data_IF_952483690766
#
_entry.id   IF_952483690766
#
_cell.length_a   1.000
_cell.length_b   1.000
_cell.length_c   1.000
_cell.angle_alpha   90.00
_cell.angle_beta   90.00
_cell.angle_gamma   90.00
#
_symmetry.space_group_name_H-M   'P 1'
#
loop_
_entity.id
_entity.type
_entity.pdbx_description
1 polymer ?
#
# COMPACT_ATOMS: atom_id res chain seq x y z
N UNK A 1 -5.71 37.91 -0.21
CA UNK A 1 -4.96 37.59 0.96
C UNK A 1 -5.86 36.53 1.56
N UNK A 2 -6.09 35.20 1.02
CA UNK A 2 -6.32 34.29 1.56
C UNK A 2 -5.86 33.56 2.48
N UNK A 3 -6.42 32.99 3.89
CA UNK A 3 -5.61 32.50 4.68
C UNK A 3 -6.13 30.89 4.72
N UNK A 4 -4.89 30.53 4.51
CA UNK A 4 -5.00 28.85 4.43
C UNK A 4 -5.24 28.10 5.69
N UNK A 5 -6.11 27.52 5.75
CA UNK A 5 -5.91 26.82 7.17
C UNK A 5 -5.11 25.98 7.04
N UNK A 6 -3.79 25.78 7.72
CA UNK A 6 -2.86 24.57 7.77
C UNK A 6 -3.01 23.32 8.99
N UNK A 7 -3.59 22.78 8.84
CA UNK A 7 -3.71 21.18 9.33
C UNK A 7 -2.32 20.24 8.87
N UNK A 8 -1.76 20.20 10.08
CA UNK A 8 0.08 19.22 10.24
C UNK A 8 -0.73 17.79 11.22
N UNK A 9 -0.83 16.90 10.09
CA UNK A 9 -1.08 15.94 10.86
C UNK A 9 0.30 15.00 11.10
N UNK A 10 0.76 15.23 12.42
CA UNK A 10 1.84 14.65 12.66
C UNK A 10 1.80 12.91 13.49
N UNK A 11 2.11 12.56 12.28
CA UNK A 11 2.20 11.00 12.41
C UNK A 11 3.09 10.54 13.00
N UNK A 12 3.42 10.62 15.02
CA UNK A 12 4.10 9.71 15.57
C UNK A 12 3.38 8.57 15.74
N UNK A 13 4.32 7.49 15.23
CA UNK A 13 4.47 6.29 15.30
C UNK A 13 4.62 5.92 16.55
N UNK A 14 4.25 5.91 17.85
CA UNK A 14 4.33 4.99 19.17
C UNK A 14 5.13 3.98 19.15
N UNK A 15 6.64 3.64 19.02
CA UNK A 15 7.29 2.32 19.96
C UNK A 15 6.98 2.31 21.20
N UNK A 16 6.08 1.59 21.70
CA UNK A 16 5.67 1.72 23.21
C UNK A 16 6.71 0.77 23.65
N UNK A 17 7.74 0.93 24.49
CA UNK A 17 9.03 0.22 25.29
C UNK A 17 8.12 0.33 26.48
N UNK A 18 7.86 -1.04 26.77
CA UNK A 18 7.37 -1.13 28.32
C UNK A 18 8.39 -1.47 29.43
N UNK A 19 8.84 -0.58 30.13
CA UNK A 19 9.93 -0.65 31.19
C UNK A 19 9.26 -1.68 32.66
N UNK A 20 9.25 -2.37 33.15
CA UNK A 20 8.75 -3.32 33.94
C UNK A 20 10.02 -3.24 34.88
N UNK A 21 9.97 -2.77 36.04
CA UNK A 21 10.65 -2.97 37.46
C UNK A 21 9.27 -2.35 38.62
N UNK A 22 9.17 -3.45 39.23
CA UNK A 22 8.55 -2.99 40.65
C UNK A 22 9.58 -2.46 41.77
N UNK A 23 9.33 -2.36 42.92
CA UNK A 23 8.62 -3.27 44.02
C UNK A 23 7.46 -2.76 44.89
N UNK A 24 6.78 -3.81 45.40
CA UNK A 24 5.90 -4.15 46.70
C UNK A 24 5.26 -3.21 47.35
N UNK A 25 3.90 -2.95 47.41
CA UNK A 25 3.20 -3.38 48.89
C UNK A 25 3.48 -2.30 49.83
N UNK A 26 2.62 -2.13 51.38
CA UNK A 26 1.27 -3.17 51.26
C UNK A 26 -0.52 -1.89 51.57
N UNK A 27 -1.31 -3.10 51.79
CA UNK A 27 -2.56 -2.12 51.76
C UNK A 27 -3.06 -1.67 52.95
N UNK A 28 -3.89 -0.91 52.77
CA UNK A 28 -5.18 -0.91 54.10
C UNK A 28 -6.83 -0.44 53.48
N UNK A 29 -7.42 -0.23 54.29
CA UNK A 29 -8.58 -0.64 54.33
C UNK A 29 -10.10 0.86 54.65
N UNK A 30 -11.18 0.24 53.35
CA UNK A 30 -12.57 0.37 53.73
C UNK A 30 -13.76 1.48 53.68
N UNK A 31 -14.52 1.51 52.96
CA UNK A 31 -16.00 1.62 53.43
C UNK A 31 -16.20 3.42 53.38
N UNK A 32 -17.26 3.99 52.71
CA UNK A 32 -18.74 4.96 52.62
C UNK A 32 -18.56 6.03 51.76
N UNK A 33 -19.19 6.94 51.50
CA UNK A 33 -20.41 6.68 51.25
C UNK A 33 -21.19 8.03 50.75
N UNK A 34 -22.22 7.79 49.91
CA UNK A 34 -23.52 8.86 50.05
C UNK A 34 -23.22 10.42 49.53
N UNK A 35 -23.11 10.61 48.19
CA UNK A 35 -24.44 11.26 47.78
C UNK A 35 -24.22 13.26 47.82
N UNK A 36 -25.17 13.74 46.65
CA UNK A 36 -25.15 15.20 46.54
C UNK A 36 -24.34 15.63 45.83
N UNK A 37 -24.71 16.77 44.83
CA UNK A 37 -25.93 17.71 44.48
C UNK A 37 -25.71 17.68 42.54
N UNK A 38 -26.67 18.22 42.42
CA UNK A 38 -27.49 18.35 40.71
C UNK A 38 -27.02 19.82 41.04
N UNK A 39 -26.52 20.64 39.36
CA UNK A 39 -27.09 22.12 38.93
C UNK A 39 -27.25 21.67 37.92
N UNK A 40 -28.56 21.45 37.10
CA UNK A 40 -29.02 22.28 35.89
C UNK A 40 -29.72 23.15 35.22
N UNK A 41 -28.95 23.49 34.10
CA UNK A 41 -29.79 24.51 32.96
C UNK A 41 -30.50 23.88 31.88
N UNK A 42 -31.41 24.78 31.37
CA UNK A 42 -32.13 24.06 30.50
C UNK A 42 -33.36 25.66 29.62
N UNK A 43 -34.02 25.15 28.66
CA UNK A 43 -34.79 26.15 27.82
C UNK A 43 -33.66 27.24 26.74
N UNK A 44 -33.69 27.39 25.66
CA UNK A 44 -36.03 26.88 25.09
C UNK A 44 -36.26 26.70 23.53
N UNK A 45 -37.96 26.48 23.56
CA UNK A 45 -38.29 25.84 22.44
C UNK A 45 -38.28 26.52 20.94
N UNK A 46 -38.34 25.64 20.23
CA UNK A 46 -39.04 25.88 18.46
C UNK A 46 -40.58 26.93 18.60
N UNK A 47 -40.90 27.48 17.42
CA UNK A 47 -41.72 26.55 16.52
C UNK A 47 -41.77 26.17 15.50
N UNK A 48 -42.87 25.61 14.70
CA UNK A 48 -43.12 25.11 13.39
C UNK A 48 -43.74 25.57 12.52
N UNK A 49 -44.15 25.45 11.47
CA UNK A 49 -44.94 25.83 10.37
C UNK A 49 -44.80 24.37 9.42
N UNK A 50 -45.98 24.42 8.82
CA UNK A 50 -46.29 22.74 8.00
C UNK A 50 -46.66 23.99 6.51
N UNK A 51 -46.80 22.66 5.34
CA UNK A 51 -47.86 22.60 4.29
C UNK A 51 -46.64 22.43 2.81
N UNK A 52 -46.81 20.95 2.78
CA UNK A 52 -47.80 20.66 1.32
C UNK A 52 -48.41 21.99 0.23
N UNK A 53 -48.42 20.96 -1.10
CA UNK A 53 -48.19 20.00 -2.03
C UNK A 53 -48.65 20.01 -3.24
N UNK A 54 -47.97 19.24 -4.02
CA UNK A 54 -49.16 19.36 -5.16
C UNK A 54 -48.47 19.63 -6.97
N UNK A 55 -47.80 18.53 -7.24
CA UNK A 55 -47.81 18.02 -8.73
C UNK A 55 -47.84 18.56 -10.55
N UNK A 56 -47.01 18.30 -11.19
CA UNK A 56 -47.66 17.89 -12.51
C UNK A 56 -47.57 19.17 -13.32
N UNK A 57 -46.93 19.01 -14.75
CA UNK A 57 -47.52 18.23 -16.08
C UNK A 57 -46.36 18.88 -17.17
N UNK A 58 -46.38 17.49 -17.94
CA UNK A 58 -45.69 17.71 -19.34
C UNK A 58 -45.73 18.73 -20.44
N UNK A 59 -45.17 19.58 -20.88
CA UNK A 59 -45.16 19.26 -22.34
C UNK A 59 -43.90 19.77 -23.62
N UNK A 60 -43.48 19.16 -24.22
CA UNK A 60 -42.67 19.73 -25.99
C UNK A 60 -43.80 20.10 -26.91
N UNK A 61 -43.59 20.13 -28.19
CA UNK A 61 -42.30 20.11 -28.74
C UNK A 61 -42.38 21.66 -29.88
N UNK A 62 -41.39 21.26 -31.05
CA UNK A 62 -41.37 22.17 -32.70
C UNK A 62 -41.46 23.10 -32.63
N UNK A 63 -40.54 24.14 -33.96
CA UNK A 63 -40.29 23.18 -34.79
C UNK A 63 -39.85 24.44 -35.52
N UNK A 64 -38.79 23.40 -36.95
CA UNK A 64 -38.16 24.49 -37.70
C UNK A 64 -39.39 24.34 -39.10
N UNK A 65 -39.23 25.35 -40.18
CA UNK A 65 -38.07 25.09 -41.43
C UNK A 65 -37.37 26.51 -41.02
N UNK A 66 -36.90 26.49 -42.39
CA UNK A 66 -36.49 26.33 -43.94
C UNK A 66 -35.94 26.32 -45.00
N UNK A 67 -35.69 26.20 -46.41
CA UNK A 67 -34.79 26.53 -47.52
C UNK A 67 -34.04 27.81 -47.55
N UNK A 68 -32.78 27.75 -48.55
CA UNK A 68 -32.63 27.82 -49.60
C UNK A 68 -31.37 28.16 -50.44
N UNK A 69 -31.52 27.23 -51.56
CA UNK A 69 -30.43 27.81 -52.67
C UNK A 69 -28.88 28.15 -52.81
N UNK A 70 -28.09 27.38 -52.91
CA UNK A 70 -27.25 27.51 -54.69
C UNK A 70 -25.77 28.11 -53.86
N UNK A 71 -24.72 28.10 -54.14
CA UNK A 71 -24.02 28.09 -55.26
C UNK A 71 -22.49 26.92 -55.39
N UNK A 72 -22.56 26.76 -57.05
CA UNK A 72 -21.22 26.12 -57.68
C UNK A 72 -19.43 27.15 -57.01
N UNK A 73 -18.87 26.77 -56.36
CA UNK A 73 -17.58 26.81 -56.96
C UNK A 73 -16.41 25.48 -57.16
N UNK A 74 -15.97 25.93 -57.84
CA UNK A 74 -14.38 24.93 -58.13
C UNK A 74 -13.61 25.74 -56.94
N UNK A 75 -12.83 24.16 -56.17
CA UNK A 75 -11.49 24.44 -55.59
C UNK A 75 -10.88 23.36 -55.52
N UNK A 76 -10.10 23.23 -55.95
CA UNK A 76 -8.76 22.18 -56.34
C UNK A 76 -8.03 21.48 -55.41
N UNK A 77 -8.99 20.36 -54.83
CA UNK A 77 -8.41 19.80 -53.95
C UNK A 77 -6.70 19.20 -54.26
N UNK A 78 -5.81 19.68 -54.25
CA UNK A 78 -4.12 18.79 -54.04
C UNK A 78 -4.33 18.00 -53.55
N UNK A 79 -4.31 16.45 -53.46
CA UNK A 79 -3.96 15.51 -52.85
C UNK A 79 -2.58 15.34 -51.79
N UNK A 80 -2.39 16.36 -51.19
CA UNK A 80 -1.35 16.08 -50.20
C UNK A 80 -1.73 14.69 -49.71
N UNK A 81 -1.14 13.77 -50.25
CA UNK A 81 -0.56 12.26 -49.75
C UNK A 81 0.44 12.47 -48.80
N UNK A 82 0.12 12.78 -47.17
CA UNK A 82 1.28 12.89 -46.31
C UNK A 82 1.15 11.69 -45.44
N UNK A 83 2.40 10.83 -45.74
CA UNK A 83 2.57 9.41 -45.26
C UNK A 83 2.50 10.19 -43.46
N UNK A 84 1.26 10.33 -43.03
CA UNK A 84 1.33 9.92 -41.31
C UNK A 84 1.96 8.88 -40.95
N UNK A 85 3.20 8.56 -40.67
CA UNK A 85 3.56 7.83 -40.38
C UNK A 85 2.77 7.04 -39.00
N UNK A 86 2.63 6.05 -38.55
CA UNK A 86 1.75 5.51 -37.37
C UNK A 86 2.20 5.96 -36.35
N UNK A 87 1.36 6.57 -35.55
CA UNK A 87 2.14 7.30 -34.21
C UNK A 87 2.08 6.20 -33.36
N UNK A 88 3.85 5.99 -33.01
CA UNK A 88 4.14 5.01 -32.21
C UNK A 88 3.71 4.51 -31.08
N UNK A 89 2.94 3.48 -31.23
CA UNK A 89 2.50 2.91 -29.58
C UNK A 89 2.99 3.16 -28.64
N UNK A 90 2.44 3.72 -27.57
CA UNK A 90 2.96 3.97 -26.46
C UNK A 90 3.75 2.95 -25.53
N UNK A 91 4.67 3.40 -25.41
CA UNK A 91 5.38 2.10 -24.14
C UNK A 91 4.59 1.96 -23.37
N UNK A 92 4.58 0.20 -23.27
CA UNK A 92 3.87 -0.08 -21.74
C UNK A 92 5.05 -0.03 -20.55
N UNK A 93 4.18 0.81 -19.71
CA UNK A 93 5.25 0.98 -18.76
C UNK A 93 4.57 0.10 -17.32
N UNK A 94 5.41 -0.72 -17.12
CA UNK A 94 5.24 -2.15 -16.16
C UNK A 94 5.39 -1.06 -14.78
N UNK A 95 3.99 -1.47 -14.15
CA UNK A 95 3.81 -0.86 -12.85
C UNK A 95 3.87 -1.99 -11.64
N UNK A 96 3.91 -1.29 -11.01
CA UNK A 96 3.73 -2.92 -9.41
C UNK A 96 3.45 -1.86 -8.50
N UNK A 97 2.15 -2.48 -8.34
CA UNK A 97 1.55 -1.31 -6.96
C UNK A 97 2.21 -1.99 -5.65
N UNK A 98 2.56 -1.79 -4.25
CA UNK A 98 3.14 -1.94 -3.33
C UNK A 98 1.94 -1.20 -1.96
N UNK A 99 1.84 -2.31 -1.43
CA UNK A 99 0.43 -2.22 0.15
C UNK A 99 0.79 -2.74 0.62
N UNK A 100 0.32 -2.44 2.09
CA UNK A 100 0.17 -3.19 3.61
C UNK A 100 0.91 -2.25 4.84
N UNK A 101 1.25 -3.17 5.42
CA UNK A 101 2.02 -2.39 6.75
C UNK A 101 3.64 -2.42 7.20
N UNK A 102 4.15 -2.04 8.28
CA UNK A 102 5.25 -2.17 8.61
C UNK A 102 6.21 -2.62 7.89
N UNK A 103 6.65 -4.06 7.31
CA UNK A 103 6.71 -5.35 6.50
C UNK A 103 6.87 -4.32 5.02
N UNK A 104 6.08 -4.15 4.72
CA UNK A 104 5.72 -3.21 3.40
C UNK A 104 6.37 -1.88 3.21
N UNK A 105 5.97 -1.48 4.42
CA UNK A 105 6.46 0.72 4.26
C UNK A 105 8.11 0.10 4.24
N UNK A 106 8.72 -0.54 5.31
CA UNK A 106 10.54 -1.02 5.69
C UNK A 106 10.50 -0.68 6.64
N UNK A 107 10.54 -0.82 7.86
CA UNK A 107 11.00 -0.63 9.25
C UNK A 107 12.12 -1.27 9.40
N UNK A 108 13.34 -1.86 8.27
CA UNK A 108 14.07 -2.96 8.87
C UNK A 108 15.40 -1.47 8.61
N UNK A 109 15.84 -1.65 9.46
CA UNK A 109 17.25 -0.81 9.47
C UNK A 109 18.72 -1.69 8.46
N UNK A 110 18.40 -0.29 7.78
CA UNK A 110 19.87 -0.67 6.55
C UNK A 110 21.04 -0.87 7.52
N UNK A 111 21.32 -0.24 8.36
CA UNK A 111 23.09 -0.46 9.24
C UNK A 111 23.38 -1.87 9.20
N UNK A 112 22.27 -3.12 9.25
CA UNK A 112 22.27 -3.86 9.53
C UNK A 112 22.56 -4.73 8.48
N UNK A 113 22.79 -4.06 7.53
CA UNK A 113 23.52 -4.55 5.78
C UNK A 113 24.74 -4.62 5.77
N UNK A 114 25.67 -5.81 6.02
CA UNK A 114 27.22 -5.25 5.96
C UNK A 114 27.71 -6.52 4.76
N UNK A 115 28.81 -6.20 4.36
CA UNK A 115 29.58 -7.10 3.54
C UNK A 115 29.38 -8.88 4.21
N UNK A 116 29.64 -8.90 5.63
CA UNK A 116 29.71 -9.76 6.34
C UNK A 116 28.32 -10.66 5.91
N UNK A 117 27.31 -9.84 6.26
CA UNK A 117 25.52 -10.51 6.42
C UNK A 117 25.33 -10.66 4.91
N UNK A 118 25.55 -10.15 3.73
CA UNK A 118 24.71 -10.61 2.50
C UNK A 118 26.32 -10.79 1.65
N UNK A 119 27.23 -10.84 1.93
CA UNK A 119 28.51 -10.87 0.90
C UNK A 119 29.21 -9.53 0.56
N UNK A 120 30.23 -9.08 -0.09
CA UNK A 120 30.74 -7.95 -0.57
C UNK A 120 30.20 -7.06 -1.84
N UNK A 121 30.18 -8.21 -2.70
CA UNK A 121 29.88 -7.68 -4.27
C UNK A 121 28.10 -7.20 -3.92
N UNK A 122 27.16 -8.14 -2.98
CA UNK A 122 26.05 -7.77 -3.70
C UNK A 122 25.65 -6.58 -2.22
N UNK A 123 26.57 -6.88 -1.02
CA UNK A 123 26.12 -5.25 -0.67
C UNK A 123 26.62 -4.20 -0.80
N UNK A 124 27.68 -4.09 -2.71
CA UNK A 124 27.88 -2.64 -2.87
C UNK A 124 26.90 -2.70 -4.06
N UNK A 125 26.45 -3.65 -4.76
CA UNK A 125 25.18 -3.70 -5.27
C UNK A 125 24.26 -2.66 -4.48
N UNK A 126 23.29 -3.27 -3.67
CA UNK A 126 22.48 -2.63 -2.47
C UNK A 126 22.66 -1.67 -1.86
N UNK A 127 24.05 -1.07 -2.11
CA UNK A 127 24.50 0.12 -1.46
C UNK A 127 24.15 1.42 -2.62
N UNK A 128 24.07 0.91 -3.85
CA UNK A 128 23.78 1.85 -4.94
C UNK A 128 22.30 2.17 -5.05
N UNK A 129 22.04 2.20 -6.30
CA UNK A 129 20.58 2.95 -6.82
C UNK A 129 20.27 1.71 -8.12
N UNK A 130 19.41 1.92 -7.98
CA UNK A 130 18.85 0.75 -9.09
C UNK A 130 17.88 1.68 -10.33
N UNK A 131 18.69 2.57 -11.30
CA UNK A 131 18.10 2.64 -12.15
C UNK A 131 17.07 2.71 -13.18
N UNK A 132 16.85 1.38 -13.21
CA UNK A 132 16.36 0.25 -14.45
C UNK A 132 15.13 -0.06 -13.38
N UNK A 133 14.64 0.42 -11.96
CA UNK A 133 13.69 0.28 -11.06
C UNK A 133 13.46 1.68 -10.53
N UNK A 134 12.42 2.35 -10.70
CA UNK A 134 12.32 3.78 -10.19
C UNK A 134 10.73 3.42 -9.10
N UNK A 135 10.66 3.92 -8.34
CA UNK A 135 9.60 3.99 -6.68
C UNK A 135 8.86 5.62 -6.64
N UNK A 136 7.52 5.86 -6.68
CA UNK A 136 6.88 6.57 -6.24
C UNK A 136 6.18 7.04 -4.55
N UNK A 137 7.28 7.58 -4.10
CA UNK A 137 6.81 7.59 -2.65
C UNK A 137 6.17 8.88 -2.08
N UNK A 138 5.25 8.28 -1.08
CA UNK A 138 4.64 9.42 0.10
C UNK A 138 6.29 10.25 0.62
N UNK A 139 6.19 11.36 -0.12
CA UNK A 139 7.62 12.06 0.85
C UNK A 139 6.99 13.09 2.36
N UNK A 140 5.22 13.14 2.67
CA UNK A 140 5.17 13.25 3.94
C UNK A 140 4.75 14.76 3.87
N UNK A 141 4.67 15.34 2.27
CA UNK A 141 3.39 16.29 1.92
C UNK A 141 3.22 16.20 0.32
N UNK A 142 3.74 15.92 -0.50
CA UNK A 142 4.03 15.93 -2.00
C UNK A 142 3.94 14.52 -2.53
N UNK A 143 3.74 13.87 -3.66
CA UNK A 143 4.08 12.92 -4.58
C UNK A 143 4.82 13.46 -5.89
N UNK A 144 6.19 13.69 -6.28
CA UNK A 144 6.71 14.54 -6.49
C UNK A 144 6.80 14.30 -8.01
N UNK A 145 7.74 12.72 -8.09
CA UNK A 145 8.50 12.22 -9.07
C UNK A 145 8.60 10.75 -9.27
N UNK A 146 8.77 9.67 -9.82
CA UNK A 146 9.64 8.08 -9.62
C UNK A 146 11.19 8.32 -9.45
N UNK A 147 11.73 8.15 -8.27
CA UNK A 147 13.21 8.33 -8.10
C UNK A 147 13.67 6.50 -8.08
N UNK A 148 15.14 6.27 -8.38
CA UNK A 148 15.54 5.16 -8.29
C UNK A 148 15.54 4.68 -7.35
N UNK A 149 15.46 2.94 -7.21
CA UNK A 149 15.41 2.51 -5.88
C UNK A 149 16.60 2.55 -5.37
N UNK A 150 16.75 2.69 -3.66
CA UNK A 150 17.89 2.88 -2.75
C UNK A 150 17.74 2.95 -1.16
N UNK A 151 18.56 2.46 -0.72
CA UNK A 151 18.10 2.13 0.82
C UNK A 151 17.98 3.56 1.74
N UNK A 152 16.94 3.45 2.36
CA UNK A 152 16.88 4.40 3.06
C UNK A 152 15.54 4.97 2.78
N UNK A 153 14.75 4.39 1.89
CA UNK A 153 13.03 4.72 1.55
C UNK A 153 12.35 3.98 1.72
N UNK A 154 12.35 3.62 3.13
CA UNK A 154 11.43 2.59 4.04
C UNK A 154 10.98 4.12 5.19
N UNK A 155 10.65 3.38 6.20
CA UNK A 155 10.49 4.47 7.33
C UNK A 155 11.21 5.03 7.72
N UNK A 156 10.98 6.52 8.58
CA UNK A 156 11.39 7.50 8.50
C UNK A 156 11.89 7.21 9.79
N UNK A 157 12.79 6.47 10.76
CA UNK A 157 13.30 6.05 11.90
C UNK A 157 13.89 7.19 12.65
N UNK A 158 13.86 7.78 13.86
CA UNK A 158 14.44 8.81 14.82
C UNK A 158 14.23 7.91 15.83
N UNK A 159 16.01 7.75 16.47
CA UNK A 159 15.86 7.10 17.81
C UNK A 159 17.06 7.97 18.61
N UNK A 160 17.09 8.42 19.69
CA UNK A 160 17.97 9.24 20.68
C UNK A 160 18.39 10.77 19.47
N UNK A 161 17.35 11.29 18.68
CA UNK A 161 17.81 12.23 18.02
C UNK A 161 18.25 12.32 16.88
N UNK A 162 18.45 10.70 16.11
CA UNK A 162 19.59 10.59 15.07
C UNK A 162 18.80 9.90 14.36
N UNK A 163 18.52 10.10 12.94
CA UNK A 163 18.09 9.56 11.83
C UNK A 163 18.41 7.76 11.07
N UNK A 164 17.79 7.36 11.56
CA UNK A 164 18.53 6.03 10.48
C UNK A 164 17.85 5.68 9.66
N UNK A 165 18.37 4.99 8.21
CA UNK A 165 17.87 4.73 7.20
C UNK A 165 17.00 3.46 7.66
N UNK A 166 15.68 3.32 7.23
CA UNK A 166 14.91 1.91 7.10
C UNK A 166 15.35 1.62 5.64
N UNK A 167 14.91 0.13 4.90
CA UNK A 167 13.89 -0.10 4.11
C UNK A 167 13.26 -1.34 3.96
N UNK A 168 12.60 -1.41 3.03
CA UNK A 168 11.19 -2.51 2.80
C UNK A 168 11.88 -3.23 1.76
N UNK A 169 10.65 -3.98 1.18
CA UNK A 169 10.93 -5.48 0.38
C UNK A 169 11.27 -4.38 -1.49
N UNK A 170 10.98 -3.32 -1.26
CA UNK A 170 11.57 -2.84 -2.55
C UNK A 170 12.69 -3.01 -2.81
N UNK A 171 13.36 -2.87 -2.12
CA UNK A 171 14.99 -2.91 -2.40
C UNK A 171 15.37 -4.37 -3.00
N UNK A 172 15.32 -5.24 -2.10
CA UNK A 172 15.32 -6.79 -2.91
C UNK A 172 14.33 -7.15 -4.12
N UNK A 173 13.52 -6.30 -4.28
CA UNK A 173 12.22 -6.42 -5.43
C UNK A 173 13.25 -5.69 -6.55
N UNK A 174 14.10 -4.25 -6.37
CA UNK A 174 14.97 -3.65 -7.89
C UNK A 174 15.98 -4.45 -8.10
N UNK A 175 16.74 -4.99 -6.87
CA UNK A 175 17.69 -5.88 -7.27
C UNK A 175 17.18 -6.97 -7.68
N UNK A 176 16.60 -7.41 -7.92
CA UNK A 176 16.07 -9.01 -8.68
C UNK A 176 15.66 -8.70 -10.39
N UNK A 177 14.69 -7.45 -10.01
CA UNK A 177 14.12 -7.13 -11.29
C UNK A 177 15.12 -5.96 -12.20
N UNK A 178 16.07 -5.44 -11.54
CA UNK A 178 16.85 -4.88 -12.75
C UNK A 178 17.94 -5.79 -13.44
N UNK A 179 17.83 -7.19 -12.83
CA UNK A 179 18.67 -8.12 -13.16
C UNK A 179 17.57 -9.02 -14.43
N UNK A 180 16.66 -9.11 -14.14
CA UNK A 180 15.33 -10.21 -14.69
C UNK A 180 15.25 -9.05 -15.69
N UNK A 181 15.21 -7.93 -16.25
CA UNK A 181 14.76 -6.68 -17.15
C UNK A 181 15.67 -5.45 -17.07
N UNK A 182 17.08 -5.35 -17.60
CA UNK A 182 18.09 -4.77 -17.82
C UNK A 182 18.08 -3.74 -18.51
N UNK A 183 17.31 -3.13 -19.60
CA UNK A 183 16.92 -2.74 -20.46
C UNK A 183 15.65 -2.06 -20.55
N UNK A 184 15.11 -2.40 -19.48
CA UNK A 184 13.60 -1.71 -19.41
C UNK A 184 13.90 -0.66 -17.95
N UNK A 185 12.31 0.13 -17.73
CA UNK A 185 12.17 0.40 -16.81
C UNK A 185 10.69 0.31 -15.84
N UNK A 186 10.89 -0.44 -14.66
CA UNK A 186 9.47 -0.94 -14.17
C UNK A 186 9.17 -0.06 -12.53
N UNK A 187 8.16 0.01 -12.62
CA UNK A 187 7.59 1.58 -11.75
C UNK A 187 6.95 1.00 -10.44
N UNK A 188 7.70 0.90 -9.64
CA UNK A 188 6.76 0.69 -8.04
C UNK A 188 5.99 2.22 -7.37
N UNK A 189 5.03 1.85 -7.23
CA UNK A 189 4.17 2.86 -6.90
C UNK A 189 3.50 2.13 -5.06
N UNK A 190 4.75 2.92 -4.17
CA UNK A 190 4.43 2.18 -2.58
C UNK A 190 3.66 3.07 -2.10
N UNK A 191 2.45 2.57 -0.89
CA UNK A 191 1.73 3.49 -0.03
C UNK A 191 1.43 2.07 0.92
N UNK A 192 2.04 2.26 2.33
CA UNK A 192 1.90 1.21 3.32
C UNK A 192 2.19 1.87 4.51
N UNK A 193 1.42 1.63 5.54
CA UNK A 193 1.42 2.64 7.27
C UNK A 193 1.15 1.10 8.14
N UNK A 194 2.32 1.26 8.98
CA UNK A 194 3.06 0.87 10.17
C UNK A 194 2.13 0.82 11.41
N UNK A 195 1.86 -0.24 11.57
CA UNK A 195 0.77 -1.10 12.70
C UNK A 195 -0.63 -0.92 12.54
N UNK A 196 -1.49 -0.94 10.76
CA UNK A 196 -2.30 -1.18 10.52
C UNK A 196 -2.87 -2.05 10.33
N UNK A 197 -4.22 -2.35 10.98
CA UNK A 197 -5.13 -3.77 10.65
C UNK A 197 -5.71 -3.55 9.63
N UNK A 198 -6.29 -4.80 9.26
CA UNK A 198 -7.29 -4.58 7.64
C UNK A 198 -8.48 -4.55 8.11
N UNK A 199 -8.67 -4.88 9.59
CA UNK A 199 -10.37 -4.83 10.00
C UNK A 199 -10.28 -3.16 10.37
N UNK A 200 -9.65 -2.41 10.49
CA UNK A 200 -9.78 -1.57 11.10
C UNK A 200 -9.23 0.14 9.95
N UNK A 201 -8.12 -0.38 9.73
CA UNK A 201 -7.04 0.59 8.82
C UNK A 201 -7.46 0.22 7.36
N UNK A 202 -7.69 -0.61 6.72
CA UNK A 202 -7.94 -0.40 5.36
C UNK A 202 -9.20 -0.82 4.80
N UNK A 203 -10.55 -0.59 5.22
CA UNK A 203 -11.88 -1.28 5.10
C UNK A 203 -11.98 -0.25 4.09
N UNK A 204 -12.23 -0.74 3.04
CA UNK A 204 -12.74 -0.60 1.42
C UNK A 204 -14.01 -0.13 1.26
N UNK A 205 -14.98 -0.06 0.23
CA UNK A 205 -16.48 0.35 0.02
C UNK A 205 -17.30 -0.81 0.39
N UNK A 206 -16.71 -2.38 0.06
CA UNK A 206 -17.47 -3.22 0.30
C UNK A 206 -17.85 -3.66 2.03
N UNK A 207 -17.06 -2.63 2.37
CA UNK A 207 -16.76 -2.63 3.97
C UNK A 207 -17.12 -1.38 5.23
N UNK A 208 -18.01 -0.41 4.61
CA UNK A 208 -18.22 0.72 5.54
C UNK A 208 -18.17 0.83 6.75
N UNK A 209 -17.26 1.67 7.35
CA UNK A 209 -17.09 3.17 6.89
C UNK A 209 -15.77 3.18 6.05
N UNK A 210 -15.42 3.22 4.83
CA UNK A 210 -13.87 3.64 4.21
C UNK A 210 -13.44 4.24 4.67
N UNK A 211 -11.90 3.51 5.44
CA UNK A 211 -10.26 3.60 6.01
C UNK A 211 -9.94 4.54 4.92
N UNK A 212 -9.61 6.08 5.64
CA UNK A 212 -7.88 6.77 4.79
C UNK A 212 -7.16 6.14 4.45
N UNK A 213 -6.32 4.54 5.14
CA UNK A 213 -5.28 4.05 4.16
C UNK A 213 -5.50 3.78 2.86
N UNK A 214 -6.89 2.57 2.93
CA UNK A 214 -7.30 2.36 1.95
C UNK A 214 -7.78 4.06 0.50
N UNK A 215 -8.34 5.03 0.79
CA UNK A 215 -8.57 5.98 0.41
C UNK A 215 -7.18 6.27 -0.33
N UNK A 216 -6.51 6.89 0.58
CA UNK A 216 -4.94 7.09 0.07
C UNK A 216 -4.30 6.65 -0.87
N UNK A 217 -3.83 5.02 -0.50
CA UNK A 217 -3.41 4.34 -1.03
C UNK A 217 -4.00 4.44 -2.75
N UNK A 218 -5.58 4.32 -2.56
CA UNK A 218 -5.74 4.49 -4.24
C UNK A 218 -5.52 5.51 -4.77
N UNK A 219 -5.47 7.15 -3.98
CA UNK A 219 -5.08 8.33 -4.20
C UNK A 219 -3.71 8.42 -5.02
N UNK A 220 -2.53 7.73 -3.98
CA UNK A 220 -1.11 7.42 -4.39
C UNK A 220 -1.18 6.71 -5.48
N UNK A 221 -1.86 5.54 -5.92
CA UNK A 221 -1.85 4.83 -7.17
C UNK A 221 -2.25 5.83 -8.53
N UNK A 222 -3.50 6.16 -8.42
CA UNK A 222 -4.05 7.17 -9.18
C UNK A 222 -3.10 8.23 -9.79
N UNK A 223 -2.34 8.79 -8.80
CA UNK A 223 -1.47 9.97 -9.31
C UNK A 223 -0.05 9.41 -9.86
N UNK A 224 0.12 8.37 -9.67
CA UNK A 224 1.72 7.75 -10.00
C UNK A 224 1.11 7.39 -11.77
N UNK A 225 -0.28 6.35 -12.00
CA UNK A 225 -0.53 6.00 -13.01
C UNK A 225 -0.50 7.27 -14.17
N UNK A 226 -1.07 8.64 -13.41
CA UNK A 226 -1.25 10.26 -13.87
C UNK A 226 -0.14 10.53 -14.20
N UNK A 227 0.98 10.24 -13.64
CA UNK A 227 2.17 10.97 -14.06
C UNK A 227 3.09 10.06 -15.31
N UNK A 228 2.91 8.67 -14.98
CA UNK A 228 3.50 8.02 -16.30
C UNK A 228 2.57 8.26 -17.57
N UNK A 229 1.33 8.60 -17.03
CA UNK A 229 0.17 8.81 -18.53
C UNK A 229 0.87 10.59 -18.90
N UNK A 230 0.85 11.27 -18.01
CA UNK A 230 0.85 12.21 -18.49
C UNK A 230 3.34 12.41 -18.96
N UNK A 231 3.62 11.27 -19.13
CA UNK A 231 4.71 11.44 -19.60
C UNK A 231 4.88 10.36 -20.54
N UNK A 232 3.77 10.07 -21.26
CA UNK A 232 3.45 9.83 -22.40
C UNK A 232 3.79 8.13 -22.63
N UNK A 233 3.45 7.52 -21.64
CA UNK A 233 3.48 5.81 -21.51
C UNK A 233 2.39 5.46 -20.97
N UNK A 234 2.26 4.26 -21.92
CA UNK A 234 0.78 3.41 -21.40
C UNK A 234 1.04 2.96 -19.90
N UNK A 235 0.83 2.87 -18.70
CA UNK A 235 0.51 2.39 -17.90
C UNK A 235 -0.13 1.04 -17.25
N UNK A 236 0.47 0.29 -17.45
CA UNK A 236 -0.13 -1.19 -17.05
C UNK A 236 0.63 -1.58 -15.61
N UNK A 237 -0.95 -2.14 -14.95
CA UNK A 237 -0.10 -3.00 -13.43
C UNK A 237 0.07 -4.25 -13.45
N UNK A 238 1.19 -4.84 -13.37
CA UNK A 238 1.71 -6.00 -13.65
C UNK A 238 0.73 -7.34 -11.86
N UNK A 239 0.75 -6.39 -10.96
CA UNK A 239 0.48 -6.88 -9.97
C UNK A 239 0.22 -5.62 -8.67
N UNK A 240 -0.28 -6.24 -7.83
CA UNK A 240 -0.06 -5.57 -6.78
C UNK A 240 0.50 -6.58 -5.59
N UNK A 241 1.68 -6.09 -5.13
CA UNK A 241 1.68 -6.75 -3.98
C UNK A 241 1.52 -6.12 -2.35
N UNK A 242 0.97 -7.17 -1.68
CA UNK A 242 0.45 -7.25 -0.17
C UNK A 242 1.61 -7.55 0.98
N UNK A 243 1.39 -6.69 1.42
CA UNK A 243 2.35 -7.60 3.07
C UNK A 243 1.71 -6.61 4.23
N UNK A 244 0.89 -7.43 4.52
CA UNK A 244 -0.11 -7.22 5.83
C UNK A 244 -0.64 -8.51 6.61
N UNK A 245 -1.32 -8.59 7.98
CA UNK A 245 -1.92 -8.95 8.73
C UNK A 245 -1.21 -9.38 10.34
N UNK A 246 -0.37 -8.51 10.49
CA UNK A 246 0.15 -8.78 11.76
C UNK A 246 -0.28 -8.50 12.92
N UNK A 247 -0.83 -7.21 12.47
CA UNK A 247 -1.96 -6.00 13.21
C UNK A 247 -3.73 -7.01 13.83
N UNK A 248 -3.54 -7.67 13.00
CA UNK A 248 -4.61 -8.29 13.09
C UNK A 248 -4.95 -10.00 13.59
N UNK A 249 -3.22 -10.12 14.11
CA UNK A 249 -2.71 -11.15 14.76
C UNK A 249 -2.70 -11.06 15.95
N UNK A 250 -2.40 -10.44 16.45
CA UNK A 250 -1.56 -9.53 17.67
C UNK A 250 -2.91 -10.38 19.10
N UNK A 251 -2.17 -10.64 20.18
CA UNK A 251 -2.54 -11.62 21.36
C UNK A 251 -4.54 -11.26 21.91
N UNK A 252 -4.83 -9.80 21.11
CA UNK A 252 -6.41 -9.07 21.70
C UNK A 252 -6.92 -9.00 20.87
N UNK A 253 -6.38 -9.34 19.29
CA UNK A 253 -7.34 -9.36 18.22
C UNK A 253 -7.78 -10.86 17.73
N UNK A 254 -8.40 -11.79 18.60
CA UNK A 254 -8.69 -13.39 17.83
C UNK A 254 -9.71 -13.26 17.11
N UNK A 255 -10.74 -12.34 17.13
CA UNK A 255 -11.48 -12.00 16.00
C UNK A 255 -11.68 -11.43 15.05
N UNK A 256 -10.72 -10.62 14.94
CA UNK A 256 -9.79 -9.83 13.09
C UNK A 256 -9.47 -11.05 12.69
N UNK A 257 -8.26 -11.59 13.03
CA UNK A 257 -7.30 -12.97 12.49
C UNK A 257 -8.85 -13.65 12.11
N UNK A 258 -9.72 -14.20 12.42
CA UNK A 258 -11.10 -14.71 12.16
C UNK A 258 -11.69 -14.15 11.14
N UNK A 259 -11.63 -12.61 10.92
CA UNK A 259 -12.81 -12.38 10.14
C UNK A 259 -11.46 -11.50 8.90
N UNK A 260 -9.82 -11.82 8.95
CA UNK A 260 -9.10 -11.45 7.86
C UNK A 260 -9.67 -11.82 6.30
N UNK A 261 -10.08 -13.21 6.31
CA UNK A 261 -10.49 -13.54 4.90
C UNK A 261 -11.37 -12.98 4.28
N UNK A 262 -12.55 -12.78 4.89
CA UNK A 262 -13.60 -11.46 4.28
C UNK A 262 -13.25 -10.37 3.85
N UNK A 263 -12.27 -9.73 5.12
CA UNK A 263 -11.96 -8.20 5.08
C UNK A 263 -10.93 -8.50 3.34
N UNK A 264 -9.90 -9.15 3.37
CA UNK A 264 -9.07 -9.35 2.41
C UNK A 264 -9.89 -9.63 0.77
N UNK A 265 -10.79 -10.51 1.02
CA UNK A 265 -11.75 -10.76 -0.02
C UNK A 265 -12.42 -9.42 -0.66
N UNK A 266 -13.20 -8.50 0.53
CA UNK A 266 -13.79 -7.17 -0.24
C UNK A 266 -12.52 -6.22 -0.46
N UNK A 267 -11.40 -6.26 0.13
CA UNK A 267 -10.34 -5.11 -0.22
C UNK A 267 -10.27 -5.56 -1.96
N UNK A 268 -9.55 -6.67 -2.21
CA UNK A 268 -9.27 -6.97 -3.56
C UNK A 268 -10.07 -7.27 -3.88
N UNK A 269 -11.19 -7.14 -4.32
CA UNK A 269 -12.55 -6.92 -4.74
C UNK A 269 -12.76 -5.37 -5.48
N UNK A 270 -12.91 -4.49 -4.29
CA UNK A 270 -13.05 -3.52 -4.36
C UNK A 270 -11.75 -2.64 -5.42
N UNK A 271 -10.38 -3.18 -4.72
CA UNK A 271 -9.00 -2.68 -6.13
C UNK A 271 -9.10 -2.63 -6.95
N UNK A 272 -9.56 -4.54 -7.65
CA UNK A 272 -10.02 -4.94 -8.71
C UNK A 272 -11.02 -4.06 -9.66
N UNK A 273 -12.50 -3.57 -8.86
CA UNK A 273 -13.10 -2.75 -9.55
C UNK A 273 -12.42 -1.33 -10.04
N UNK A 274 -11.47 -0.52 -8.89
CA UNK A 274 -11.21 0.44 -9.20
C UNK A 274 -9.85 0.86 -10.33
N UNK A 275 -9.12 -1.06 -10.49
CA UNK A 275 -7.87 -0.59 -11.19
C UNK A 275 -7.71 -1.92 -12.40
N UNK A 276 -8.62 -2.63 -12.96
CA UNK A 276 -8.56 -3.81 -13.67
C UNK A 276 -8.68 -3.38 -14.97
N UNK A 277 -8.86 -1.61 -15.18
CA UNK A 277 -8.84 -0.95 -16.57
C UNK A 277 -6.87 -0.95 -16.82
N UNK A 278 -6.57 -0.86 -15.76
CA UNK A 278 -4.80 -0.78 -16.45
C UNK A 278 -4.60 -2.12 -15.82
N UNK A 279 -4.70 -3.34 -15.56
CA UNK A 279 -4.25 -4.39 -15.64
C UNK A 279 -3.41 -4.84 -16.37
N UNK A 280 -2.72 -5.61 -16.60
CA UNK A 280 -1.16 -5.97 -17.63
C UNK A 280 -1.96 -7.54 -18.03
N UNK A 281 -3.13 -8.35 -17.84
CA UNK A 281 -3.57 -9.13 -17.87
C UNK A 281 -4.22 -8.88 -18.80
N UNK A 282 -5.20 -7.43 -19.70
CA UNK A 282 -6.18 -7.10 -20.04
C UNK A 282 -7.40 -6.87 -19.37
N UNK A 283 -7.38 -8.01 -18.44
CA UNK A 283 -9.30 -7.93 -17.49
C UNK A 283 -9.07 -8.17 -15.69
N UNK A 284 -7.98 -8.54 -15.67
CA UNK A 284 -8.13 -8.96 -13.88
C UNK A 284 -7.05 -8.46 -13.33
N UNK A 285 -6.66 -7.51 -12.34
CA UNK A 285 -5.60 -7.18 -11.52
C UNK A 285 -4.99 -8.52 -10.40
N UNK A 286 -3.69 -8.65 -11.16
CA UNK A 286 -2.86 -9.73 -10.13
C UNK A 286 -2.94 -8.98 -8.82
N UNK A 287 -3.19 -10.38 -7.73
CA UNK A 287 -3.02 -9.82 -6.63
C UNK A 287 -2.18 -10.77 -5.53
N UNK A 288 -0.73 -10.23 -5.34
CA UNK A 288 0.26 -11.38 -4.66
C UNK A 288 0.43 -10.76 -3.26
N UNK A 289 -0.07 -11.48 -2.07
CA UNK A 289 0.13 -11.79 -0.98
C UNK A 289 1.25 -12.33 -0.54
N UNK A 290 1.69 -12.58 0.67
CA UNK A 290 2.84 -12.71 1.59
C UNK A 290 1.97 -13.66 2.87
N UNK A 291 3.06 -14.56 3.22
CA UNK A 291 2.73 -14.82 4.96
C UNK A 291 3.12 -13.95 5.42
N UNK A 292 2.54 -13.83 7.03
CA UNK A 292 3.03 -12.86 8.15
C UNK A 292 3.84 -13.88 8.88
N UNK A 293 4.99 -13.06 9.38
CA UNK A 293 5.93 -14.33 10.60
C UNK A 293 5.18 -14.94 11.42
N UNK A 294 5.97 -15.98 11.83
CA UNK A 294 5.72 -16.64 13.14
C UNK A 294 6.33 -16.42 14.33
N UNK A 295 6.58 -14.42 14.30
CA UNK A 295 7.00 -14.43 15.25
C UNK A 295 5.86 -14.34 16.49
N UNK A 296 6.45 -14.29 18.05
CA UNK A 296 5.58 -14.88 19.47
C UNK A 296 4.83 -13.20 19.62
N UNK A 297 5.20 -12.45 19.16
CA UNK A 297 4.18 -11.15 19.34
C UNK A 297 2.54 -11.57 18.36
N UNK A 298 2.47 -11.87 16.72
CA UNK A 298 1.41 -12.59 16.62
C UNK A 298 0.71 -14.13 16.69
N UNK A 299 0.30 -13.84 17.98
CA UNK A 299 -0.02 -14.87 18.64
C UNK A 299 -1.15 -15.85 17.28
N UNK A 300 -2.12 -14.91 16.24
CA UNK A 300 -2.95 -15.47 15.52
C UNK A 300 -2.42 -15.97 14.45
N UNK A 301 -0.87 -15.70 13.92
CA UNK A 301 -0.73 -15.63 12.60
C UNK A 301 -1.12 -16.89 11.79
N UNK A 302 -1.55 -18.16 12.49
CA UNK A 302 -1.76 -18.83 11.69
C UNK A 302 -3.35 -18.99 11.20
N UNK A 303 -4.18 -18.24 11.61
CA UNK A 303 -5.69 -17.38 11.07
C UNK A 303 -5.32 -16.96 9.90
N UNK A 304 -4.46 -15.81 10.20
CA UNK A 304 -4.68 -14.93 9.18
C UNK A 304 -3.47 -15.89 8.12
N UNK A 305 -2.89 -16.41 7.77
CA UNK A 305 -2.07 -17.13 7.13
C UNK A 305 -3.07 -18.40 6.38
N UNK A 306 -4.02 -19.06 6.99
CA UNK A 306 -5.10 -19.59 6.63
C UNK A 306 -5.86 -19.31 5.73
N UNK A 307 -6.32 -18.44 6.70
CA UNK A 307 -6.90 -16.99 5.31
C UNK A 307 -6.84 -16.67 4.10
N UNK A 308 -5.40 -16.32 3.79
CA UNK A 308 -5.05 -15.68 2.60
C UNK A 308 -4.53 -17.07 2.26
N UNK A 309 -4.17 -18.40 2.22
CA UNK A 309 -4.23 -19.44 1.68
C UNK A 309 -5.20 -20.07 1.14
N UNK A 310 -6.78 -19.69 1.59
CA UNK A 310 -7.69 -19.94 0.98
C UNK A 310 -8.07 -18.88 0.44
N UNK A 311 -7.97 -18.01 0.63
CA UNK A 311 -7.82 -16.90 -0.35
C UNK A 311 -6.91 -16.65 -1.94
N UNK A 312 -5.79 -17.52 -2.05
CA UNK A 312 -5.11 -17.78 -2.92
C UNK A 312 -5.93 -18.30 -4.17
N UNK A 313 -6.26 -19.17 -3.75
CA UNK A 313 -7.03 -20.63 -4.41
C UNK A 313 -8.65 -20.68 -4.50
N UNK A 314 -8.87 -18.77 -4.25
CA UNK A 314 -10.67 -18.53 -5.13
C UNK A 314 -10.06 -17.86 -6.76
N UNK A 315 -8.71 -17.94 -7.26
CA UNK A 315 -8.76 -17.63 -8.71
C UNK A 315 -7.49 -17.51 -9.14
N UNK A 316 -6.81 -18.05 -10.19
CA UNK A 316 -5.46 -17.60 -10.88
C UNK A 316 -4.38 -16.53 -10.46
N UNK A 317 -5.55 -15.40 -10.32
CA UNK A 317 -4.79 -13.84 -10.22
C UNK A 317 -4.67 -13.78 -8.69
N UNK A 318 -4.93 -14.75 -7.86
CA UNK A 318 -4.30 -14.67 -6.42
C UNK A 318 -3.30 -15.00 -6.11
N UNK A 319 -2.06 -14.54 -6.10
CA UNK A 319 -0.72 -14.82 -5.35
C UNK A 319 -0.50 -15.24 -4.17
N UNK A 320 0.30 -16.14 -3.43
CA UNK A 320 0.75 -16.06 -2.27
C UNK A 320 2.27 -16.61 -1.99
N UNK A 321 2.92 -15.88 -1.37
CA UNK A 321 4.45 -16.24 -0.55
C UNK A 321 4.59 -16.84 0.43
N UNK A 322 5.24 -17.78 0.38
CA UNK A 322 5.08 -18.79 1.54
C UNK A 322 6.83 -18.09 1.97
N UNK A 323 6.35 -17.20 2.91
CA UNK A 323 7.28 -16.59 3.94
C UNK A 323 8.50 -17.55 4.91
N UNK A 324 7.28 -18.50 5.25
CA UNK A 324 8.15 -19.79 5.94
C UNK A 324 7.93 -20.87 5.59
N UNK A 325 8.51 -21.24 4.29
CA UNK A 325 8.32 -22.36 3.33
C UNK A 325 9.66 -22.92 3.61
N UNK A 326 9.38 -24.20 4.03
CA UNK A 326 10.63 -24.97 4.44
C UNK A 326 12.37 -25.01 4.31
N UNK A 327 11.95 -25.23 2.61
CA UNK A 327 12.89 -24.59 1.67
C UNK A 327 13.51 -24.14 1.86
N UNK A 328 12.94 -22.23 1.87
CA UNK A 328 13.48 -20.89 2.25
C UNK A 328 14.41 -20.75 3.60
N UNK A 329 15.34 -21.40 3.12
CA UNK A 329 16.31 -20.87 4.28
C UNK A 329 16.86 -19.89 4.34
N UNK A 330 17.26 -18.96 5.44
CA UNK A 330 18.00 -17.98 5.62
C UNK A 330 18.77 -18.49 7.27
N UNK A 331 20.16 -18.15 6.43
CA UNK A 331 21.16 -18.46 7.69
C UNK A 331 20.58 -19.41 8.47
N UNK A 332 20.64 -20.74 8.09
CA UNK A 332 20.90 -21.85 8.46
C UNK A 332 19.15 -22.35 9.25
N UNK A 333 18.05 -21.58 9.07
CA UNK A 333 16.64 -21.20 9.40
C UNK A 333 15.82 -21.71 8.47
N UNK A 334 14.58 -22.20 8.35
CA UNK A 334 13.54 -22.58 7.42
C UNK A 334 12.77 -21.30 7.61
N UNK A 335 12.17 -20.37 6.59
CA UNK A 335 11.65 -19.34 6.57
C UNK A 335 12.42 -17.81 6.62
N UNK A 336 11.54 -16.55 6.23
CA UNK A 336 12.14 -15.40 6.76
C UNK A 336 12.12 -15.28 8.53
N UNK A 337 13.61 -14.78 8.62
CA UNK A 337 13.77 -14.43 9.84
C UNK A 337 13.31 -12.68 10.65
N UNK A 338 13.43 -12.63 11.52
CA UNK A 338 13.46 -11.28 12.05
C UNK A 338 13.97 -11.42 13.93
N UNK A 339 14.64 -12.72 14.41
CA UNK A 339 15.25 -12.58 15.31
C UNK A 339 16.39 -12.25 16.41
N UNK A 340 17.04 -11.78 15.05
CA UNK A 340 19.15 -11.64 15.09
C UNK A 340 20.05 -10.79 15.11
N UNK A 341 18.74 -9.11 14.55
CA UNK A 341 19.25 -7.84 14.44
C UNK A 341 19.00 -7.16 15.55
N UNK A 342 20.11 -6.88 16.36
CA UNK A 342 20.12 -6.05 17.33
C UNK A 342 21.45 -4.86 17.85
N UNK A 343 21.44 -3.75 18.42
CA UNK A 343 22.27 -2.95 18.62
C UNK A 343 22.25 -2.48 19.77
N UNK A 344 23.19 -2.07 20.52
CA UNK A 344 23.27 -1.58 21.58
C UNK A 344 22.17 -0.44 22.00
N UNK A 345 21.20 0.49 21.20
CA UNK A 345 20.64 0.67 21.75
C UNK A 345 18.91 0.27 21.14
N UNK A 346 18.97 -0.12 20.11
CA UNK A 346 17.73 -1.54 19.63
C UNK A 346 17.89 -2.49 20.31
N UNK A 347 17.68 -2.95 20.93
CA UNK A 347 16.82 -4.91 21.34
C UNK A 347 16.55 -5.23 20.09
N UNK A 348 16.35 -6.44 19.80
CA UNK A 348 15.78 -7.39 18.71
C UNK A 348 14.44 -7.55 18.58
N UNK A 349 14.08 -6.99 17.58
CA UNK A 349 12.69 -6.12 16.22
C UNK A 349 12.23 -7.38 16.36
N UNK A 350 11.19 -8.38 16.68
CA UNK A 350 10.75 -9.38 16.44
C UNK A 350 9.74 -9.38 15.48
N UNK A 351 9.15 -8.00 15.45
CA UNK A 351 7.91 -7.49 14.60
C UNK A 351 8.09 -7.50 13.35
N UNK A 352 9.57 -7.02 12.73
CA UNK A 352 10.13 -6.68 11.66
C UNK A 352 11.04 -7.92 11.04
N UNK A 353 11.08 -8.00 9.51
CA UNK A 353 11.97 -9.18 9.26
C UNK A 353 13.78 -8.68 9.35
N UNK A 354 14.70 -9.14 9.65
CA UNK A 354 16.18 -9.11 9.64
C UNK A 354 16.25 -8.58 8.34
N UNK A 355 17.30 -7.44 8.31
CA UNK A 355 17.81 -7.16 6.87
C UNK A 355 17.64 -8.31 5.47
N UNK A 356 18.57 -8.96 6.00
CA UNK A 356 18.81 -10.09 4.85
C UNK A 356 17.39 -11.17 4.38
N UNK A 357 16.48 -11.27 5.42
CA UNK A 357 15.15 -11.33 4.92
C UNK A 357 14.83 -10.58 4.39
N UNK A 358 14.40 -9.16 4.80
CA UNK A 358 14.04 -7.78 4.19
C UNK A 358 14.11 -7.59 2.72
N UNK A 359 15.34 -8.32 2.38
CA UNK A 359 16.19 -8.19 0.95
C UNK A 359 15.25 -9.23 0.07
N UNK A 360 15.38 -10.76 0.47
CA UNK A 360 15.33 -11.65 0.46
C UNK A 360 13.20 -11.63 0.05
N UNK A 361 12.30 -11.00 0.91
CA UNK A 361 11.23 -11.06 0.80
C UNK A 361 11.04 -9.87 -0.67
N UNK A 362 11.38 -8.82 -0.81
CA UNK A 362 11.42 -8.47 -1.98
C UNK A 362 12.14 -8.81 -3.08
N UNK A 363 13.10 -9.91 -2.94
CA UNK A 363 13.66 -10.96 -4.33
C UNK A 363 12.43 -11.61 -4.60
N UNK A 364 11.59 -12.13 -3.68
CA UNK A 364 10.47 -13.46 -3.70
C UNK A 364 9.02 -12.38 -4.51
N UNK A 365 8.96 -11.16 -4.15
CA UNK A 365 8.13 -10.35 -4.92
C UNK A 365 8.63 -10.01 -6.18
N UNK A 366 9.80 -9.61 -6.62
CA UNK A 366 10.53 -9.45 -7.74
C UNK A 366 10.19 -10.77 -8.78
N UNK A 367 10.42 -11.78 -8.16
CA UNK A 367 10.45 -12.96 -9.11
C UNK A 367 9.06 -13.07 -9.57
N UNK A 368 7.70 -13.18 -8.87
CA UNK A 368 6.28 -13.16 -8.61
C UNK A 368 6.02 -12.30 -9.75
N UNK A 369 6.39 -11.09 -9.67
CA UNK A 369 6.04 -9.67 -10.50
C UNK A 369 6.86 -10.34 -11.76
N UNK A 370 8.15 -10.72 -12.10
CA UNK A 370 9.08 -11.53 -13.38
C UNK A 370 8.41 -12.12 -14.20
N UNK A 371 7.49 -13.07 -13.34
CA UNK A 371 7.00 -14.16 -13.67
C UNK A 371 5.85 -13.36 -14.96
N UNK A 372 4.99 -12.54 -14.20
CA UNK A 372 3.93 -11.60 -14.41
C UNK A 372 3.94 -11.02 -15.68
N UNK A 373 5.01 -10.52 -15.32
CA UNK A 373 6.03 -9.46 -16.64
C UNK A 373 6.02 -10.27 -17.62
N UNK A 374 6.06 -11.47 -17.66
CA UNK A 374 6.45 -12.46 -19.28
C UNK A 374 5.27 -12.87 -19.38
N UNK A 375 4.04 -13.14 -19.22
CA UNK A 375 2.88 -13.64 -19.15
C UNK A 375 1.54 -12.77 -19.60
N UNK A 376 1.90 -11.70 -20.14
CA UNK A 376 0.39 -10.91 -20.90
C UNK A 376 -0.49 -11.74 -21.06
#
# INVERSE_FOLDING_TARGET
MKKSVLVFAFFLSFCWLGAGCGPTRPADSASDGSSFGQSSFSSASSPSSDSSSVSSSSSDPTSAPDSSASSDSDSSSQSSSGSSEPVPKPEHAKVVLMAGQSNMLGCTFAEYLTPQSIGGERYEKVSGKFEGVRILLETGNSLDDFVPVELGQGNKAVMDGVYHKCFGPEVGMAEYLSEAFPDETIYLIKFAVGGSSLKEGWTSESRPPVNYNYQYFKNVANSGLKILSAAGLAPKIVGLCWMQGEADAESTREAWSLEYGENLAALVSDLRMNFNAYAWTEHTLNFIDAYISNSPDWTFYKNVNAAKLSFSKKSAHNYLLDTLAPDLVEKGRNGLIFDREATTLTPVDVKHYDSSSMLKLGNMFGEAVAELCRTP
#
